data_IF_567126955677
#
_entry.id   IF_567126955677
#
_cell.length_a   1.000
_cell.length_b   1.000
_cell.length_c   1.000
_cell.angle_alpha   90.00
_cell.angle_beta   90.00
_cell.angle_gamma   90.00
#
_symmetry.space_group_name_H-M   'P 1'
#
loop_
_entity.id
_entity.type
_entity.pdbx_description
1 polymer ?
#
# COMPACT_ATOMS: atom_id res chain seq x y z
N UNK A 1 52.16 -76.28 16.78
CA UNK A 1 51.20 -75.51 16.55
C UNK A 1 51.18 -74.14 14.83
N UNK A 2 50.39 -74.76 13.74
CA UNK A 2 50.21 -74.13 12.58
C UNK A 2 49.07 -73.02 13.24
N UNK A 3 49.64 -71.34 13.68
CA UNK A 3 48.33 -70.69 13.19
C UNK A 3 47.87 -70.02 11.88
N UNK A 4 46.56 -70.75 12.16
CA UNK A 4 45.41 -70.42 11.01
C UNK A 4 46.07 -68.97 9.62
N UNK A 5 47.02 -69.26 9.16
CA UNK A 5 46.92 -68.03 8.38
C UNK A 5 46.09 -67.30 7.37
N UNK A 6 45.08 -67.80 7.28
CA UNK A 6 43.80 -67.74 6.41
C UNK A 6 42.69 -67.14 7.16
N UNK A 7 42.52 -67.39 8.09
CA UNK A 7 41.65 -66.44 8.79
C UNK A 7 42.79 -65.34 9.70
N UNK A 8 43.54 -65.21 9.48
CA UNK A 8 44.30 -63.76 9.49
C UNK A 8 43.99 -62.55 7.95
N UNK A 9 43.99 -63.17 7.12
CA UNK A 9 44.14 -62.73 6.15
C UNK A 9 42.17 -61.83 5.60
N UNK A 10 41.60 -63.29 5.98
CA UNK A 10 40.16 -62.55 6.02
C UNK A 10 39.72 -61.67 7.07
N UNK A 11 40.44 -61.29 8.18
CA UNK A 11 40.27 -60.41 8.72
C UNK A 11 41.15 -59.07 8.43
N UNK A 12 41.81 -59.16 8.43
CA UNK A 12 42.92 -58.15 7.44
C UNK A 12 42.04 -57.73 6.38
N UNK A 13 41.74 -58.46 5.60
CA UNK A 13 40.59 -57.56 4.32
C UNK A 13 39.42 -57.50 4.44
N UNK A 14 38.88 -57.85 5.73
CA UNK A 14 37.17 -57.23 6.40
C UNK A 14 38.33 -55.76 6.94
N UNK A 15 38.39 -55.54 7.76
CA UNK A 15 39.31 -54.74 8.18
C UNK A 15 39.72 -53.29 7.70
N UNK A 16 39.93 -53.64 6.05
CA UNK A 16 40.30 -52.51 4.78
C UNK A 16 39.33 -52.45 4.50
N UNK A 17 37.93 -53.28 4.21
CA UNK A 17 36.88 -52.93 3.69
C UNK A 17 35.98 -51.88 4.64
N UNK A 18 36.17 -52.15 5.73
CA UNK A 18 35.72 -50.99 6.59
C UNK A 18 36.43 -49.57 6.68
N UNK A 19 37.32 -49.80 6.67
CA UNK A 19 37.75 -48.46 6.88
C UNK A 19 37.86 -47.81 5.32
N UNK A 20 37.79 -48.38 4.51
CA UNK A 20 37.19 -47.68 2.84
C UNK A 20 36.02 -47.34 2.97
N UNK A 21 35.19 -48.35 3.34
CA UNK A 21 33.39 -47.70 3.62
C UNK A 21 33.42 -46.25 5.24
N UNK A 22 34.30 -46.48 5.63
CA UNK A 22 34.11 -45.31 6.87
C UNK A 22 34.74 -44.05 5.76
N UNK A 23 35.66 -44.10 4.82
CA UNK A 23 35.76 -42.86 4.31
C UNK A 23 35.22 -42.57 3.13
N UNK A 24 34.28 -43.44 2.44
CA UNK A 24 33.43 -43.01 1.69
C UNK A 24 31.84 -42.67 2.53
N UNK A 25 31.79 -43.16 3.45
CA UNK A 25 30.43 -42.19 4.32
C UNK A 25 30.98 -40.82 4.85
N UNK A 26 32.00 -41.23 5.54
CA UNK A 26 32.93 -39.48 5.19
C UNK A 26 32.92 -38.44 4.45
N UNK A 27 33.53 -38.98 2.92
CA UNK A 27 33.09 -37.92 2.22
C UNK A 27 31.68 -38.02 1.48
N UNK A 28 30.76 -38.54 1.95
CA UNK A 28 29.35 -38.53 1.13
C UNK A 28 28.95 -37.88 2.51
N UNK A 29 28.94 -37.28 3.52
CA UNK A 29 28.67 -36.55 4.49
C UNK A 29 29.49 -34.95 4.14
N UNK A 30 30.58 -35.00 3.98
CA UNK A 30 31.06 -33.96 4.01
C UNK A 30 30.67 -32.77 2.33
N UNK A 31 30.43 -34.13 1.65
CA UNK A 31 29.68 -33.23 0.25
C UNK A 31 28.10 -33.00 0.58
N UNK A 32 27.84 -34.06 1.21
CA UNK A 32 26.23 -33.47 1.67
C UNK A 32 25.99 -32.14 2.57
N UNK A 33 27.02 -31.78 3.50
CA UNK A 33 26.98 -30.53 4.42
C UNK A 33 27.61 -29.87 3.60
N UNK A 34 28.27 -29.65 3.06
CA UNK A 34 28.87 -29.11 1.99
C UNK A 34 27.86 -28.19 0.87
N UNK A 35 26.71 -28.97 0.40
CA UNK A 35 25.62 -28.64 -0.55
C UNK A 35 24.45 -28.19 0.01
N UNK A 36 24.21 -28.31 1.27
CA UNK A 36 23.70 -27.86 2.06
C UNK A 36 23.73 -26.33 2.91
N UNK A 37 25.10 -26.27 3.27
CA UNK A 37 25.61 -24.85 3.58
C UNK A 37 25.49 -24.13 2.19
N UNK A 38 25.96 -24.46 1.43
CA UNK A 38 26.04 -23.82 -0.10
C UNK A 38 25.04 -23.59 -0.72
N UNK A 39 24.09 -24.11 -0.57
CA UNK A 39 22.28 -24.27 -1.34
C UNK A 39 21.59 -23.06 -0.77
N UNK A 40 22.20 -22.84 0.47
CA UNK A 40 21.23 -21.76 1.04
C UNK A 40 22.13 -20.12 0.58
N UNK A 41 23.38 -20.21 0.57
CA UNK A 41 24.46 -19.31 0.38
C UNK A 41 23.70 -19.01 -1.46
N UNK A 42 23.49 -20.04 -2.15
CA UNK A 42 23.49 -19.70 -3.83
C UNK A 42 22.01 -19.36 -4.16
N UNK A 43 20.83 -19.70 -3.23
CA UNK A 43 19.73 -19.03 -3.68
C UNK A 43 19.51 -18.06 -3.09
N UNK A 44 20.31 -17.39 -2.07
CA UNK A 44 20.20 -15.70 -1.46
C UNK A 44 21.02 -14.53 -2.56
N UNK A 45 22.13 -15.40 -3.34
CA UNK A 45 23.39 -14.83 -3.82
C UNK A 45 22.33 -15.02 -5.36
N UNK A 46 21.05 -15.83 -5.54
CA UNK A 46 20.45 -15.83 -6.94
C UNK A 46 19.68 -14.88 -6.82
N UNK A 47 19.36 -13.70 -5.78
CA UNK A 47 18.76 -12.76 -5.38
C UNK A 47 19.84 -11.38 -5.22
N UNK A 48 20.33 -11.41 -6.56
CA UNK A 48 21.44 -10.18 -6.74
C UNK A 48 20.30 -9.09 -6.65
N UNK A 49 21.26 -7.65 -6.52
CA UNK A 49 20.35 -6.25 -6.35
C UNK A 49 19.15 -5.81 -7.07
N UNK A 50 19.29 -6.21 -8.64
CA UNK A 50 18.85 -6.60 -9.95
C UNK A 50 17.14 -7.10 -9.48
N UNK A 51 17.45 -8.00 -9.11
CA UNK A 51 16.61 -9.05 -9.21
C UNK A 51 15.32 -8.77 -8.32
N UNK A 52 15.90 -7.92 -6.74
CA UNK A 52 15.32 -7.40 -5.67
C UNK A 52 14.43 -5.80 -6.30
N UNK A 53 15.47 -5.23 -6.98
CA UNK A 53 14.93 -4.04 -7.71
C UNK A 53 13.50 -4.21 -8.37
N UNK A 54 14.21 -5.55 -9.45
CA UNK A 54 12.55 -5.94 -10.08
C UNK A 54 11.32 -6.19 -9.19
N UNK A 55 11.53 -7.04 -8.20
CA UNK A 55 10.60 -7.43 -7.47
C UNK A 55 9.87 -6.52 -6.26
N UNK A 56 10.76 -5.48 -6.00
CA UNK A 56 10.07 -3.92 -5.45
C UNK A 56 9.31 -3.36 -6.58
N UNK A 57 10.03 -3.00 -7.65
CA UNK A 57 9.20 -2.92 -8.76
C UNK A 57 7.56 -3.30 -8.93
N UNK A 58 7.72 -4.59 -8.79
CA UNK A 58 6.57 -4.95 -9.31
C UNK A 58 5.52 -4.87 -8.09
N UNK A 59 6.02 -5.00 -6.91
CA UNK A 59 5.42 -4.75 -5.70
C UNK A 59 4.57 -3.41 -5.71
N UNK A 60 5.40 -2.63 -5.65
CA UNK A 60 5.49 -1.31 -5.41
C UNK A 60 5.26 0.35 -6.63
N UNK A 61 5.72 -0.23 -7.92
CA UNK A 61 5.33 -0.06 -9.13
C UNK A 61 4.61 0.06 -10.24
N UNK A 62 4.07 -1.13 -9.95
CA UNK A 62 2.73 -1.57 -10.96
C UNK A 62 1.52 -1.60 -10.14
N UNK A 63 0.71 -1.56 -10.72
CA UNK A 63 -0.96 -1.37 -10.25
C UNK A 63 -1.58 -2.82 -9.80
N UNK A 64 -0.61 -4.03 -10.28
CA UNK A 64 -1.00 -5.66 -10.04
C UNK A 64 -1.67 -6.07 -11.82
N UNK A 65 -1.99 -7.34 -11.31
CA UNK A 65 -2.46 -7.66 -13.15
C UNK A 65 -3.89 -8.75 -12.37
N UNK A 66 -5.03 -8.24 -12.70
CA UNK A 66 -5.24 -6.79 -13.33
C UNK A 66 -5.32 -5.85 -12.34
N UNK A 67 -5.27 -4.61 -12.95
CA UNK A 67 -5.28 -3.29 -12.53
C UNK A 67 -6.23 -3.13 -10.70
N UNK A 68 -7.30 -3.94 -11.09
CA UNK A 68 -8.47 -4.03 -9.98
C UNK A 68 -8.42 -4.94 -8.98
N UNK A 69 -7.37 -5.98 -9.20
CA UNK A 69 -7.41 -7.34 -8.25
C UNK A 69 -7.49 -7.64 -7.03
N UNK A 70 -7.65 -6.14 -6.12
CA UNK A 70 -8.52 -6.21 -4.96
C UNK A 70 -10.20 -6.07 -4.87
N UNK A 71 -10.66 -6.02 -5.60
CA UNK A 71 -12.17 -6.23 -6.04
C UNK A 71 -12.68 -7.84 -6.25
N UNK A 72 -11.41 -8.57 -6.91
CA UNK A 72 -11.71 -9.60 -7.25
C UNK A 72 -11.37 -10.98 -6.40
N UNK A 73 -11.80 -12.46 -6.79
CA UNK A 73 -11.51 -13.40 -5.60
C UNK A 73 -9.66 -13.81 -5.84
N UNK A 74 -9.25 -14.27 -4.78
CA UNK A 74 -8.24 -14.16 -5.11
C UNK A 74 -7.17 -15.68 -6.34
N UNK A 75 -8.25 -16.24 -6.39
CA UNK A 75 -7.68 -17.55 -8.27
C UNK A 75 -7.95 -16.26 -9.22
N UNK A 76 -8.27 -14.99 -9.29
CA UNK A 76 -8.46 -14.24 -10.48
C UNK A 76 -7.21 -13.23 -10.15
N UNK A 77 -6.29 -13.33 -9.41
CA UNK A 77 -5.41 -12.55 -9.37
C UNK A 77 -3.79 -13.23 -9.94
N UNK A 78 -3.27 -12.51 -11.06
CA UNK A 78 -2.37 -13.23 -11.90
C UNK A 78 -1.12 -12.51 -10.81
N UNK A 79 -1.15 -11.09 -10.54
CA UNK A 79 -0.03 -10.15 -9.71
C UNK A 79 -0.28 -9.51 -9.22
N UNK A 80 -0.01 -9.25 -8.08
CA UNK A 80 -0.34 -7.96 -7.09
C UNK A 80 1.06 -7.29 -7.63
N UNK A 81 0.34 -5.86 -7.08
CA UNK A 81 0.79 -4.62 -7.28
C UNK A 81 -0.07 -3.65 -6.53
N UNK A 82 0.85 -2.93 -5.71
CA UNK A 82 0.13 -1.78 -4.82
C UNK A 82 0.03 -0.40 -5.26
N UNK A 83 0.61 -0.46 -6.25
CA UNK A 83 0.46 0.75 -6.99
C UNK A 83 -1.01 1.48 -7.48
N UNK A 84 -1.37 2.98 -7.72
CA UNK A 84 -2.66 3.16 -8.01
C UNK A 84 -2.16 3.34 -9.79
N UNK A 85 -1.37 4.22 -10.12
CA UNK A 85 -1.05 4.12 -11.51
C UNK A 85 0.73 3.74 -11.89
N UNK A 86 0.90 3.13 -12.83
CA UNK A 86 2.21 2.83 -13.40
C UNK A 86 3.21 3.92 -12.44
N UNK A 87 4.59 3.80 -12.47
CA UNK A 87 5.46 4.40 -12.20
C UNK A 87 5.49 5.20 -10.98
N UNK A 88 4.52 5.25 -10.18
CA UNK A 88 4.11 5.78 -8.88
C UNK A 88 4.76 5.20 -7.55
N UNK A 89 5.02 5.74 -6.70
CA UNK A 89 5.14 4.95 -5.13
C UNK A 89 3.77 5.52 -4.15
N UNK A 90 2.61 5.90 -5.21
CA UNK A 90 1.32 5.99 -4.56
C UNK A 90 0.50 4.98 -4.25
N UNK A 91 0.74 3.91 -3.04
CA UNK A 91 0.21 3.06 -3.08
C UNK A 91 -1.57 3.28 -2.78
N UNK A 92 -2.33 2.50 -3.24
CA UNK A 92 -3.79 2.21 -2.96
C UNK A 92 -3.93 1.41 -1.61
N UNK A 93 -4.48 2.01 -0.25
CA UNK A 93 -5.01 1.24 0.54
C UNK A 93 -6.27 0.30 0.42
N UNK A 94 -6.39 0.37 -0.70
CA UNK A 94 -7.42 -0.81 -0.74
C UNK A 94 -6.75 -2.14 -1.17
N UNK A 95 -5.79 -2.34 -2.05
CA UNK A 95 -4.76 -3.08 -2.21
C UNK A 95 -3.83 -3.63 -0.96
N UNK A 96 -3.31 -2.42 -0.12
CA UNK A 96 -2.78 -2.93 1.28
C UNK A 96 -3.62 -3.72 1.81
N UNK A 97 -4.91 -3.48 1.78
CA UNK A 97 -5.60 -4.06 3.34
C UNK A 97 -6.33 -5.30 2.42
N UNK A 98 -6.43 -5.63 1.66
CA UNK A 98 -7.00 -6.76 0.50
C UNK A 98 -5.51 -7.85 0.64
N UNK A 99 -4.47 -7.35 0.23
CA UNK A 99 -3.05 -8.14 0.98
C UNK A 99 -2.62 -8.39 2.38
N UNK A 100 -2.92 -7.96 3.07
CA UNK A 100 -2.88 -7.87 4.59
C UNK A 100 -3.60 -9.34 4.47
N UNK A 101 -4.78 -9.25 4.92
CA UNK A 101 -5.91 -9.95 4.63
C UNK A 101 -5.56 -11.55 4.32
N UNK A 102 -4.82 -11.36 2.64
CA UNK A 102 -5.16 -12.49 1.95
C UNK A 102 -3.81 -12.51 1.83
N UNK A 103 -2.53 -13.01 3.05
CA UNK A 103 -0.82 -12.90 2.52
C UNK A 103 -0.79 -13.40 1.28
N UNK A 104 -0.90 -14.51 1.43
CA UNK A 104 -0.83 -15.79 0.36
C UNK A 104 -0.33 -14.96 -1.03
N UNK A 105 -0.96 -14.00 -1.37
CA UNK A 105 -1.07 -12.92 -2.50
C UNK A 105 0.33 -12.94 -3.05
N UNK A 106 1.00 -12.47 -1.75
CA UNK A 106 2.52 -12.06 -2.10
C UNK A 106 3.24 -13.03 -2.83
N UNK A 107 2.70 -14.28 -2.87
CA UNK A 107 3.48 -15.02 -3.95
C UNK A 107 3.12 -15.30 -5.47
N UNK A 108 2.49 -14.48 -5.68
CA UNK A 108 2.28 -13.63 -6.85
C UNK A 108 3.51 -13.20 -7.87
N UNK A 109 4.05 -12.30 -7.10
CA UNK A 109 5.47 -11.45 -6.77
C UNK A 109 6.54 -12.22 -6.61
N UNK A 110 6.67 -12.89 -5.25
CA UNK A 110 8.02 -13.33 -5.00
C UNK A 110 7.57 -15.24 -5.28
N UNK A 111 8.50 -15.87 -5.72
CA UNK A 111 8.78 -17.29 -5.59
C UNK A 111 8.55 -17.79 -4.10
N UNK A 112 7.40 -19.00 -4.01
CA UNK A 112 7.01 -19.58 -2.87
C UNK A 112 8.59 -19.91 -1.84
N UNK A 113 9.64 -19.81 -2.11
CA UNK A 113 10.27 -20.39 -1.59
C UNK A 113 10.81 -19.37 -0.84
N UNK A 114 10.75 -17.93 -0.73
CA UNK A 114 11.06 -17.06 -0.10
C UNK A 114 9.81 -17.03 0.90
N UNK A 115 10.21 -16.23 2.43
CA UNK A 115 9.72 -15.74 3.05
C UNK A 115 9.66 -14.58 3.21
N UNK A 116 8.45 -13.65 2.93
CA UNK A 116 8.82 -12.31 2.62
C UNK A 116 8.14 -11.51 4.21
N UNK A 117 8.31 -10.67 4.75
CA UNK A 117 7.58 -9.95 5.72
C UNK A 117 7.65 -8.53 5.10
N UNK A 118 6.42 -7.58 4.69
CA UNK A 118 6.05 -6.36 4.40
C UNK A 118 5.48 -5.25 5.31
N UNK A 119 6.22 -4.50 5.90
CA UNK A 119 6.17 -3.54 6.71
C UNK A 119 5.50 -2.58 6.50
N UNK A 120 5.05 -1.46 6.97
CA UNK A 120 5.09 -0.09 7.28
C UNK A 120 5.35 0.70 8.42
N UNK A 121 6.16 1.42 7.82
CA UNK A 121 6.66 2.35 9.50
C UNK A 121 6.63 4.33 8.77
N UNK A 122 5.26 4.47 9.51
CA UNK A 122 4.95 6.00 9.40
C UNK A 122 6.29 6.76 9.58
N UNK A 123 6.57 8.08 8.71
CA UNK A 123 7.89 8.55 8.67
C UNK A 123 7.77 9.67 10.37
N UNK A 124 6.83 10.15 10.82
CA UNK A 124 6.94 11.05 11.90
C UNK A 124 6.28 10.14 13.06
N UNK A 125 6.17 8.86 13.13
CA UNK A 125 6.65 8.13 14.17
C UNK A 125 6.66 6.45 13.56
N UNK A 126 8.05 5.98 13.31
CA UNK A 126 8.58 5.11 13.13
C UNK A 126 8.43 4.00 14.11
N UNK A 127 8.21 4.17 15.29
CA UNK A 127 7.46 3.31 16.70
C UNK A 127 6.34 2.56 15.81
N UNK A 128 5.02 3.23 15.54
CA UNK A 128 3.76 2.23 15.21
C UNK A 128 3.97 1.77 14.01
N UNK A 129 4.55 0.96 14.07
CA UNK A 129 5.01 -0.34 13.06
C UNK A 129 3.38 -1.00 12.36
N UNK A 130 3.20 -1.03 11.67
CA UNK A 130 1.75 -1.51 10.39
C UNK A 130 2.60 -2.81 9.77
N UNK A 131 2.67 -4.10 10.55
CA UNK A 131 2.72 -5.27 9.54
C UNK A 131 1.46 -5.74 8.38
N UNK A 132 2.33 -5.60 7.18
CA UNK A 132 0.85 -6.04 6.45
C UNK A 132 1.34 -7.46 6.07
N UNK A 133 2.44 -8.12 5.82
CA UNK A 133 2.41 -9.56 5.55
C UNK A 133 3.16 -10.44 6.75
N UNK A 134 3.44 -10.63 7.59
CA UNK A 134 4.11 -11.55 8.26
C UNK A 134 4.27 -12.85 7.94
N UNK A 135 5.08 -13.98 7.04
CA UNK A 135 5.28 -14.98 6.46
C UNK A 135 6.28 -15.64 7.59
N UNK A 136 7.18 -14.78 8.33
CA UNK A 136 8.12 -15.64 9.29
C UNK A 136 8.37 -14.66 10.68
N UNK A 137 9.13 -15.10 11.52
CA UNK A 137 9.88 -14.44 12.66
C UNK A 137 10.69 -14.89 12.74
N UNK A 138 11.69 -14.23 13.07
CA UNK A 138 13.40 -14.12 12.91
C UNK A 138 13.50 -15.22 14.52
N UNK A 139 14.35 -16.38 13.55
CA UNK A 139 15.43 -17.18 14.00
C UNK A 139 16.47 -16.46 14.03
N UNK A 140 17.23 -17.29 15.04
CA UNK A 140 18.91 -16.36 15.08
C UNK A 140 19.75 -16.45 13.93
N UNK A 141 20.09 -17.26 13.11
CA UNK A 141 20.69 -17.75 11.86
C UNK A 141 19.92 -17.37 10.62
N UNK A 142 19.02 -16.33 10.24
CA UNK A 142 18.57 -16.63 8.91
C UNK A 142 19.15 -15.09 8.36
N UNK A 143 19.68 -15.17 7.02
CA UNK A 143 20.04 -14.73 6.38
C UNK A 143 19.32 -13.51 5.69
N UNK A 144 18.85 -12.23 6.32
CA UNK A 144 17.28 -11.39 5.92
C UNK A 144 18.39 -10.14 4.87
N UNK A 145 17.38 -10.09 3.73
CA UNK A 145 17.72 -9.17 2.70
C UNK A 145 16.46 -7.88 2.89
N UNK A 146 17.20 -7.37 3.48
CA UNK A 146 15.65 -5.97 3.86
C UNK A 146 16.07 -4.45 2.71
N UNK A 147 14.92 -4.30 2.17
CA UNK A 147 14.64 -2.88 1.35
C UNK A 147 13.62 -2.00 2.21
N UNK A 148 13.88 -0.95 1.90
CA UNK A 148 13.43 0.34 2.33
C UNK A 148 12.66 1.47 1.36
N UNK A 149 11.63 1.58 1.16
CA UNK A 149 10.94 2.29 0.00
C UNK A 149 9.99 3.27 0.56
N UNK A 150 10.23 4.82 0.58
CA UNK A 150 9.60 6.07 0.89
C UNK A 150 8.08 5.55 -0.20
N UNK A 151 6.69 5.81 0.37
CA UNK A 151 5.46 5.24 -0.22
C UNK A 151 4.63 6.60 0.81
N UNK A 152 3.39 7.08 -0.39
CA UNK A 152 2.76 7.47 0.49
C UNK A 152 1.25 6.34 0.09
N UNK A 153 0.36 7.06 0.77
CA UNK A 153 -0.76 6.29 0.61
C UNK A 153 -1.99 6.84 0.15
N UNK A 154 -2.58 6.22 -0.67
CA UNK A 154 -4.08 6.50 -1.79
C UNK A 154 -5.33 6.15 -0.83
N UNK A 155 -5.72 6.70 0.20
CA UNK A 155 -7.23 6.37 0.63
C UNK A 155 -8.24 6.32 -0.37
N UNK A 156 -8.19 6.49 -1.18
CA UNK A 156 -9.19 6.57 -2.71
C UNK A 156 -9.84 7.72 -2.49
N UNK A 157 -9.42 9.34 -2.18
CA UNK A 157 -10.27 10.62 -1.79
C UNK A 157 -10.51 10.91 -3.37
N UNK A 158 -11.58 11.61 -3.94
CA UNK A 158 -11.56 12.38 -4.86
C UNK A 158 -11.36 13.70 -4.29
N UNK A 159 -10.42 14.42 -4.46
CA UNK A 159 -9.96 15.65 -3.98
C UNK A 159 -9.89 16.49 -5.10
N UNK A 160 -10.82 17.96 -4.77
CA UNK A 160 -10.77 19.24 -5.75
C UNK A 160 -10.67 20.28 -4.41
N UNK A 161 -9.70 21.15 -5.54
CA UNK A 161 -9.47 22.68 -4.83
C UNK A 161 -10.76 23.57 -5.20
N UNK A 162 -10.21 24.65 -4.31
CA UNK A 162 -11.20 25.68 -4.67
C UNK A 162 -10.21 26.89 -5.70
N UNK A 163 -10.58 26.89 -6.68
CA UNK A 163 -9.99 27.90 -7.53
C UNK A 163 -10.29 29.24 -7.00
N UNK A 164 -9.67 30.45 -7.16
CA UNK A 164 -9.81 32.14 -7.43
C UNK A 164 -10.23 32.37 -8.59
N UNK A 165 -11.79 32.42 -8.43
CA UNK A 165 -12.77 33.17 -9.78
C UNK A 165 -12.50 34.10 -9.61
N UNK A 166 -11.85 34.99 -9.18
CA UNK A 166 -11.49 36.79 -9.13
C UNK A 166 -12.23 37.41 -10.57
N UNK A 167 -11.88 36.29 -11.88
CA UNK A 167 -11.81 37.20 -13.39
C UNK A 167 -13.21 36.05 -14.04
N UNK A 168 -14.04 36.65 -14.22
CA UNK A 168 -15.37 36.54 -14.12
C UNK A 168 -16.19 35.35 -14.14
N UNK A 169 -17.48 36.02 -14.13
CA UNK A 169 -18.67 35.43 -14.46
C UNK A 169 -19.60 34.11 -13.85
N UNK A 170 -18.28 32.89 -13.76
CA UNK A 170 -19.21 31.53 -13.24
C UNK A 170 -19.54 31.35 -11.85
N UNK A 171 -19.64 32.42 -11.03
CA UNK A 171 -20.23 32.18 -9.66
C UNK A 171 -21.68 32.69 -9.77
N UNK A 172 -22.76 32.06 -9.71
CA UNK A 172 -23.99 32.87 -10.00
C UNK A 172 -24.32 33.54 -8.64
N UNK A 173 -23.46 33.74 -7.70
CA UNK A 173 -23.70 34.55 -6.57
C UNK A 173 -23.09 36.41 -7.01
N UNK A 174 -22.37 35.94 -7.98
CA UNK A 174 -21.67 37.16 -8.52
C UNK A 174 -20.84 38.31 -7.17
N UNK A 175 -19.58 37.72 -6.65
CA UNK A 175 -18.60 38.23 -5.79
C UNK A 175 -18.21 39.71 -6.16
N UNK A 176 -18.51 40.20 -7.48
CA UNK A 176 -17.08 41.07 -7.90
C UNK A 176 -17.99 42.58 -7.20
N UNK A 177 -18.45 42.76 -6.21
CA UNK A 177 -18.77 43.79 -5.11
C UNK A 177 -18.13 43.42 -3.59
N UNK A 178 -18.05 42.37 -3.69
CA UNK A 178 -17.42 41.41 -2.13
C UNK A 178 -15.91 41.80 -2.01
N UNK A 179 -15.37 42.46 -0.75
CA UNK A 179 -13.92 43.00 -1.07
C UNK A 179 -12.99 41.41 -0.53
N UNK A 180 -14.15 40.57 -0.47
CA UNK A 180 -13.82 39.15 0.41
C UNK A 180 -13.00 38.31 -1.09
N UNK A 181 -11.99 37.53 -0.16
CA UNK A 181 -11.23 36.30 -0.86
C UNK A 181 -12.28 35.24 -1.03
N UNK A 182 -12.89 35.27 -2.18
CA UNK A 182 -14.12 34.36 -2.39
C UNK A 182 -13.53 33.43 -3.21
N UNK A 183 -13.62 32.24 -3.06
CA UNK A 183 -13.38 30.84 -4.16
C UNK A 183 -14.67 30.31 -4.43
N UNK A 184 -14.86 29.40 -5.82
CA UNK A 184 -16.21 29.03 -5.65
C UNK A 184 -16.06 27.65 -6.53
N UNK A 185 -16.52 26.38 -6.40
CA UNK A 185 -16.59 25.24 -7.35
C UNK A 185 -17.93 25.36 -7.70
N UNK A 186 -18.77 24.72 -8.65
CA UNK A 186 -19.55 23.77 -9.01
C UNK A 186 -19.00 22.50 -9.48
N UNK A 187 -20.22 21.42 -8.72
CA UNK A 187 -20.21 20.00 -9.05
C UNK A 187 -21.67 19.84 -9.04
N UNK A 188 -21.79 18.81 -10.14
CA UNK A 188 -23.33 18.01 -10.08
C UNK A 188 -23.11 16.82 -9.12
N UNK A 189 -24.19 16.53 -8.65
CA UNK A 189 -24.29 15.85 -7.26
C UNK A 189 -25.83 15.05 -7.93
N UNK A 190 -26.03 13.59 -7.44
CA UNK A 190 -27.09 12.69 -7.94
C UNK A 190 -27.67 12.53 -6.58
N UNK A 191 -28.34 12.21 -6.27
CA UNK A 191 -28.92 11.57 -5.02
C UNK A 191 -28.55 9.90 -4.62
N UNK A 192 -27.80 9.05 -5.48
CA UNK A 192 -27.58 8.33 -5.69
C UNK A 192 -25.73 8.26 -5.18
N UNK A 193 -25.61 9.46 -5.43
CA UNK A 193 -24.03 9.67 -5.17
C UNK A 193 -24.12 10.14 -3.61
N UNK A 194 -25.13 11.01 -3.33
CA UNK A 194 -25.54 11.32 -1.80
C UNK A 194 -25.38 10.14 -1.07
N UNK A 195 -26.15 8.59 -1.25
CA UNK A 195 -26.07 7.47 -0.76
C UNK A 195 -25.02 7.01 -0.79
N UNK A 196 -24.19 6.91 -1.71
CA UNK A 196 -23.01 6.02 -2.14
C UNK A 196 -21.57 7.00 -1.26
N UNK A 197 -22.02 7.99 -1.19
CA UNK A 197 -20.26 9.03 -0.78
C UNK A 197 -20.52 10.12 0.48
N UNK A 198 -19.81 10.38 1.23
CA UNK A 198 -19.32 10.98 2.06
C UNK A 198 -18.63 12.71 1.23
N UNK A 199 -19.46 13.51 1.97
CA UNK A 199 -18.65 14.86 1.20
C UNK A 199 -18.05 15.72 2.65
N UNK A 200 -17.08 16.42 1.74
CA UNK A 200 -16.88 16.95 2.89
C UNK A 200 -15.71 18.83 2.69
N UNK A 201 -16.07 19.59 3.14
CA UNK A 201 -14.72 20.65 3.52
C UNK A 201 -13.82 20.84 4.55
N UNK A 202 -12.55 20.39 3.96
CA UNK A 202 -11.24 20.92 4.43
C UNK A 202 -10.81 22.50 4.73
N UNK A 203 -11.05 23.32 5.31
CA UNK A 203 -10.05 24.50 5.68
C UNK A 203 -9.72 24.77 6.99
N UNK A 204 -8.72 25.61 7.22
CA UNK A 204 -8.29 25.89 8.61
C UNK A 204 -9.37 26.31 9.84
N UNK A 205 -10.09 27.55 8.64
CA UNK A 205 -11.11 28.60 8.74
C UNK A 205 -11.56 28.75 8.09
N UNK A 206 -13.08 28.80 7.48
CA UNK A 206 -13.88 29.47 6.14
C UNK A 206 -15.20 29.12 6.47
N UNK A 207 -15.71 30.91 6.16
CA UNK A 207 -17.05 30.86 6.17
C UNK A 207 -17.20 30.59 4.34
N UNK A 208 -18.43 29.13 4.47
CA UNK A 208 -18.99 28.66 3.01
C UNK A 208 -20.32 28.72 3.52
N UNK A 209 -20.94 29.40 1.64
CA UNK A 209 -21.93 29.04 1.26
C UNK A 209 -22.03 27.95 0.43
N UNK A 210 -23.30 26.85 0.71
CA UNK A 210 -23.46 26.25 0.09
C UNK A 210 -25.21 26.70 -1.19
N UNK A 211 -25.05 26.23 -2.38
CA UNK A 211 -26.28 27.00 -3.07
C UNK A 211 -26.28 26.14 -4.11
N UNK A 212 -27.71 25.78 -4.22
CA UNK A 212 -28.16 25.28 -5.11
C UNK A 212 -28.58 26.00 -6.61
N UNK A 213 -29.13 25.34 -7.78
CA UNK A 213 -29.55 25.78 -9.25
C UNK A 213 -30.73 26.71 -8.93
N UNK A 214 -31.75 26.62 -7.73
CA UNK A 214 -33.08 26.74 -7.63
C UNK A 214 -32.86 28.27 -6.64
N UNK A 215 -31.47 28.69 -6.13
CA UNK A 215 -31.59 29.60 -5.14
C UNK A 215 -31.61 29.43 -3.64
N UNK A 216 -31.75 28.30 -3.52
CA UNK A 216 -31.79 27.52 -2.04
C UNK A 216 -30.36 27.84 -1.55
N UNK A 217 -29.91 28.40 -0.29
CA UNK A 217 -28.50 27.93 0.56
C UNK A 217 -28.66 28.07 1.60
N UNK A 218 -27.21 28.24 2.19
CA UNK A 218 -26.95 27.45 3.46
C UNK A 218 -25.73 28.09 3.86
N UNK A 219 -25.38 28.91 5.05
CA UNK A 219 -24.00 28.84 5.48
C UNK A 219 -23.36 28.14 6.56
N UNK A 220 -22.49 27.91 6.79
CA UNK A 220 -21.56 27.35 7.47
C UNK A 220 -20.36 27.85 7.90
N UNK A 221 -19.53 27.97 9.17
CA UNK A 221 -18.03 28.22 9.39
C UNK A 221 -17.75 26.23 9.74
N UNK A 222 -16.76 26.57 8.69
CA UNK A 222 -15.36 25.33 8.96
C UNK A 222 -14.31 25.70 9.45
N UNK A 223 -14.26 24.79 10.18
CA UNK A 223 -12.72 24.31 10.95
C UNK A 223 -12.46 22.83 10.87
N UNK A 224 -11.10 23.23 10.25
CA UNK A 224 -10.15 22.00 10.26
C UNK A 224 -10.53 20.79 8.98
N UNK A 225 -12.41 20.41 9.04
CA UNK A 225 -12.63 19.60 8.13
C UNK A 225 -14.50 19.70 8.97
N UNK A 226 -14.97 20.02 7.86
CA UNK A 226 -17.09 19.10 8.17
C UNK A 226 -17.50 18.35 7.69
N UNK A 227 -18.31 17.51 7.51
CA UNK A 227 -19.32 16.74 6.89
C UNK A 227 -20.25 17.75 6.49
N UNK A 228 -20.64 17.69 4.93
CA UNK A 228 -21.52 18.34 4.21
C UNK A 228 -22.47 17.52 3.22
N UNK A 229 -22.34 15.99 4.04
CA UNK A 229 -23.62 15.41 3.00
C UNK A 229 -24.79 15.67 3.23
N UNK A 230 -24.92 16.07 4.73
CA UNK A 230 -26.57 16.17 4.78
C UNK A 230 -27.13 17.55 4.77
N UNK A 231 -26.22 18.04 4.50
CA UNK A 231 -26.43 19.47 3.85
C UNK A 231 -26.91 19.66 2.47
N UNK A 232 -25.93 19.34 1.64
CA UNK A 232 -26.58 18.68 0.36
C UNK A 232 -27.41 18.05 -0.08
N UNK A 233 -27.90 16.58 0.65
CA UNK A 233 -29.08 15.82 1.17
C UNK A 233 -30.39 16.99 1.19
N UNK A 234 -30.23 17.94 1.95
CA UNK A 234 -31.37 19.02 2.11
C UNK A 234 -31.39 20.46 0.93
N UNK A 235 -30.17 20.14 -0.28
CA UNK A 235 -30.06 21.38 -0.73
C UNK A 235 -30.94 21.19 -2.04
N UNK A 236 -30.46 19.20 -2.71
CA UNK A 236 -30.93 18.43 -3.81
C UNK A 236 -32.74 18.02 -3.68
N UNK A 237 -32.53 19.33 -4.73
CA UNK A 237 -34.52 18.84 -5.11
C UNK A 237 -34.62 17.84 -5.84
N UNK A 238 -33.30 17.72 -7.11
CA UNK A 238 -33.89 16.65 -7.89
C UNK A 238 -32.55 15.40 -8.12
N UNK A 239 -33.07 14.47 -9.08
CA UNK A 239 -32.23 13.60 -9.10
C UNK A 239 -30.68 14.03 -9.98
N UNK A 240 -30.50 15.24 -10.45
CA UNK A 240 -29.31 15.73 -11.02
C UNK A 240 -29.34 17.26 -10.54
N UNK A 241 -28.95 17.53 -9.34
CA UNK A 241 -28.79 19.26 -9.32
C UNK A 241 -27.06 19.64 -9.26
N UNK A 242 -26.87 20.77 -9.86
CA UNK A 242 -25.48 21.47 -9.77
C UNK A 242 -25.59 21.90 -8.22
N UNK A 243 -24.42 21.60 -7.44
CA UNK A 243 -24.27 22.35 -5.95
C UNK A 243 -23.37 23.57 -6.51
N UNK A 244 -23.59 25.23 -6.15
CA UNK A 244 -22.27 25.48 -5.77
C UNK A 244 -21.79 26.10 -4.64
N UNK A 245 -20.74 26.15 -4.38
CA UNK A 245 -19.79 25.95 -3.29
C UNK A 245 -19.00 27.11 -3.05
N UNK A 246 -19.97 28.47 -2.33
CA UNK A 246 -18.83 29.37 -2.29
C UNK A 246 -18.09 29.56 -0.59
N UNK A 247 -16.73 29.74 -0.93
CA UNK A 247 -15.77 29.49 -0.20
C UNK A 247 -15.08 30.80 0.42
N UNK A 248 -15.44 31.42 1.69
CA UNK A 248 -14.53 33.05 1.92
C UNK A 248 -13.19 31.91 3.21
N UNK A 249 -12.06 32.58 2.85
CA UNK A 249 -11.04 32.18 3.96
C UNK A 249 -10.13 33.25 3.12
N UNK A 250 -9.36 33.08 4.74
CA UNK A 250 -7.85 33.88 4.52
C UNK A 250 -6.66 33.12 4.12
N UNK A 251 -7.05 31.79 4.28
CA UNK A 251 -5.81 31.01 3.47
C UNK A 251 -6.11 30.28 1.98
N UNK A 252 -5.43 30.03 1.13
CA UNK A 252 -5.78 29.23 -0.14
C UNK A 252 -6.00 27.52 -0.23
N UNK A 253 -5.98 27.13 1.20
CA UNK A 253 -6.25 25.57 1.25
C UNK A 253 -7.29 25.32 1.67
N UNK A 254 -7.96 25.10 0.97
CA UNK A 254 -9.54 24.63 1.03
C UNK A 254 -9.71 24.34 0.26
N UNK A 255 -10.06 22.85 0.42
CA UNK A 255 -10.72 21.10 -0.69
C UNK A 255 -12.08 20.81 -0.68
N UNK A 256 -12.67 20.51 -1.29
CA UNK A 256 -14.14 19.51 -1.44
C UNK A 256 -13.04 18.40 -1.38
N UNK A 257 -13.55 17.55 -0.62
CA UNK A 257 -13.55 15.96 -0.68
C UNK A 257 -14.18 15.00 -0.55
N UNK A 258 -14.56 14.11 -1.79
CA UNK A 258 -15.78 13.06 -1.94
C UNK A 258 -15.09 11.84 -1.49
N UNK A 259 -15.46 11.08 -0.77
CA UNK A 259 -15.07 10.09 0.09
C UNK A 259 -16.02 8.50 0.22
N UNK A 260 -16.17 7.92 -1.09
CA UNK A 260 -16.08 6.76 -1.50
C UNK A 260 -16.28 5.73 -0.12
N UNK A 261 -15.34 5.95 0.39
CA UNK A 261 -15.12 4.33 1.29
C UNK A 261 -15.43 4.36 2.86
N UNK A 262 -16.08 5.96 3.43
CA UNK A 262 -16.28 6.40 4.46
C UNK A 262 -15.06 6.27 5.69
N UNK A 263 -13.77 6.69 5.49
CA UNK A 263 -12.52 6.85 5.73
C UNK A 263 -12.45 8.26 6.68
N UNK A 264 -13.45 9.11 7.21
CA UNK A 264 -12.98 10.21 8.20
C UNK A 264 -11.47 10.51 8.36
N UNK A 265 -11.45 9.18 9.18
CA UNK A 265 -9.82 9.61 10.06
C UNK A 265 -8.84 9.75 9.37
N UNK A 266 -8.67 9.96 8.04
CA UNK A 266 -7.52 9.92 7.34
C UNK A 266 -7.80 10.93 6.49
N UNK A 267 -8.75 12.00 6.92
CA UNK A 267 -9.00 13.11 5.81
C UNK A 267 -8.03 14.26 5.67
N UNK A 268 -6.84 14.10 7.54
CA UNK A 268 -5.99 15.31 7.39
C UNK A 268 -4.77 15.11 6.15
N UNK A 269 -4.74 13.48 5.97
CA UNK A 269 -3.94 13.40 4.67
C UNK A 269 -3.88 13.81 3.28
N UNK A 270 -5.26 14.48 3.23
CA UNK A 270 -5.50 15.49 1.80
C UNK A 270 -4.98 16.28 2.12
N UNK A 271 -4.48 17.38 3.11
CA UNK A 271 -3.92 18.28 3.27
C UNK A 271 -2.46 17.99 3.64
N UNK A 272 -2.19 17.30 4.35
CA UNK A 272 -0.81 16.79 4.63
C UNK A 272 -0.42 15.15 4.32
N UNK A 273 -0.14 14.89 3.33
CA UNK A 273 -0.04 13.36 3.10
C UNK A 273 0.97 12.63 3.58
N UNK A 274 0.17 11.82 4.67
CA UNK A 274 1.26 10.77 5.36
C UNK A 274 2.40 9.87 4.46
N UNK A 275 3.79 10.17 4.70
CA UNK A 275 4.76 9.37 4.20
C UNK A 275 5.06 8.37 5.44
N UNK A 276 5.26 6.98 4.50
CA UNK A 276 5.28 5.99 4.85
C UNK A 276 7.19 5.01 4.77
N UNK A 277 7.75 4.67 5.31
CA UNK A 277 8.89 3.57 4.55
C UNK A 277 7.95 2.44 4.78
N UNK A 278 7.93 1.85 3.27
CA UNK A 278 7.73 0.80 3.39
C UNK A 278 9.10 -0.40 3.80
N UNK A 279 9.21 -1.14 4.01
CA UNK A 279 10.01 -2.27 4.23
C UNK A 279 9.41 -3.87 4.20
N UNK A 280 10.37 -4.08 2.92
CA UNK A 280 10.59 -5.58 2.60
C UNK A 280 11.64 -6.00 3.18
N UNK A 281 11.28 -7.14 3.92
CA UNK A 281 12.38 -8.75 4.70
C UNK A 281 12.47 -9.68 3.98
N UNK A 282 13.02 -10.18 3.39
CA UNK A 282 13.11 -11.51 2.72
C UNK A 282 14.48 -12.24 3.29
N UNK A 283 13.69 -13.63 3.81
CA UNK A 283 13.84 -14.82 4.29
C UNK A 283 14.34 -15.89 3.45
N UNK A 284 15.20 -16.77 3.10
CA UNK A 284 15.16 -18.16 2.48
C UNK A 284 15.17 -19.26 3.61
#
# INVERSE_FOLDING_TARGET
MAFDSDGQLLSLDLLLYLVALSIVMFLSLYIYLSFDASGSDMIITGLNDKHMDSLEDALFKTPGMPDNWHLLDDAHVSMVGLCVDNDSYLVSYDKLLKLRDNPGLIYTVFPSEYRCNVMLEPRDNPTNRINIIRSYSYGGNENVLTRRIPIIIDYGYNISSFDSDNDNYNCPYNHLNDDGNWRCKSFNISRSSLVANRYYILSDNANVILSNTYGQNMSLNIKDSTDITDKLNTLITDDEDTIYIHVRSDNHDSYMVCDKNNRPEHLDSVINPEEYMAIIEIST
#
